data_IF_613401812708
#
_entry.id   IF_613401812708
#
_cell.length_a   1.000
_cell.length_b   1.000
_cell.length_c   1.000
_cell.angle_alpha   90.00
_cell.angle_beta   90.00
_cell.angle_gamma   90.00
#
_symmetry.space_group_name_H-M   'P 1'
#
loop_
_entity.id
_entity.type
_entity.pdbx_description
1 polymer ?
#
# COMPACT_ATOMS: atom_id res chain seq x y z
N UNK A 1 -0.37 -29.99 -5.98
CA UNK A 1 -1.48 -28.99 -5.81
C UNK A 1 -1.50 -27.95 -4.85
N UNK A 2 -1.10 -26.95 -4.75
CA UNK A 2 -0.90 -26.35 -3.46
C UNK A 2 -2.18 -25.28 -3.26
N UNK A 3 -3.20 -25.58 -2.30
CA UNK A 3 -4.02 -24.60 -2.27
C UNK A 3 -3.67 -22.97 -2.50
N UNK A 4 -4.16 -22.52 -3.47
CA UNK A 4 -3.85 -21.20 -3.27
C UNK A 4 -4.54 -20.07 -1.97
N UNK A 5 -3.88 -19.25 -1.39
CA UNK A 5 -4.11 -18.88 -0.11
C UNK A 5 -6.09 -18.23 -0.34
N UNK A 6 -6.32 -17.96 0.65
CA UNK A 6 -7.82 -17.10 0.40
C UNK A 6 -7.76 -16.25 -0.75
N UNK A 7 -8.63 -15.86 -1.70
CA UNK A 7 -8.84 -14.64 -1.97
C UNK A 7 -9.22 -13.41 -1.29
N UNK A 8 -8.80 -12.33 -0.57
CA UNK A 8 -9.67 -11.28 -0.32
C UNK A 8 -10.90 -10.63 -1.20
N UNK A 9 -11.68 -10.88 -0.84
CA UNK A 9 -13.00 -10.45 -1.60
C UNK A 9 -13.33 -9.39 -1.35
N UNK A 10 -12.94 -8.19 -1.23
CA UNK A 10 -12.80 -6.95 -1.14
C UNK A 10 -14.20 -6.36 -2.42
N UNK A 11 -15.31 -5.50 -1.79
CA UNK A 11 -16.08 -4.79 -3.17
C UNK A 11 -15.53 -3.82 -3.59
N UNK A 12 -15.10 -3.16 -2.88
CA UNK A 12 -14.08 -1.38 -3.46
C UNK A 12 -12.89 -1.46 -3.24
N UNK A 13 -12.45 -1.25 -4.27
CA UNK A 13 -10.64 -0.39 -3.96
C UNK A 13 -10.36 0.52 -4.42
N UNK A 14 -9.72 1.47 -3.50
CA UNK A 14 -8.56 2.53 -4.06
C UNK A 14 -7.20 2.50 -4.16
N UNK A 15 -7.00 2.77 -5.35
CA UNK A 15 -5.27 2.29 -6.08
C UNK A 15 -5.19 4.30 -5.92
N UNK A 16 -4.08 4.59 -5.11
CA UNK A 16 -3.72 5.67 -4.88
C UNK A 16 -2.52 5.62 -5.03
N UNK A 17 -1.83 6.81 -6.33
CA UNK A 17 -0.73 6.96 -6.87
C UNK A 17 0.15 7.82 -5.87
N UNK A 18 1.20 8.00 -6.12
CA UNK A 18 2.40 9.08 -5.71
C UNK A 18 2.43 10.27 -6.49
N UNK A 19 1.44 10.65 -6.96
CA UNK A 19 1.57 11.99 -8.49
C UNK A 19 0.94 13.31 -7.83
N UNK A 20 1.60 14.51 -7.82
CA UNK A 20 1.02 15.46 -7.35
C UNK A 20 -0.39 16.04 -7.75
N UNK A 21 -1.46 15.41 -8.86
CA UNK A 21 -2.57 15.60 -9.12
C UNK A 21 -3.33 15.38 -8.15
N UNK A 22 -3.22 15.14 -6.72
CA UNK A 22 -4.07 14.79 -5.73
C UNK A 22 -3.82 16.17 -4.90
N UNK A 23 -3.05 16.56 -5.16
CA UNK A 23 -3.20 17.79 -4.21
C UNK A 23 -3.94 18.90 -4.33
N UNK A 24 -5.01 19.74 -3.34
CA UNK A 24 -5.04 19.85 -2.93
C UNK A 24 -7.21 19.72 -3.98
N UNK A 25 -7.45 18.29 -3.83
CA UNK A 25 -7.84 17.32 -4.31
C UNK A 25 -9.37 17.41 -3.57
N UNK A 26 -8.86 17.05 -2.30
CA UNK A 26 -10.69 17.08 -1.20
C UNK A 26 -10.91 15.49 -1.20
N UNK A 27 -10.25 14.89 -2.12
CA UNK A 27 -10.41 13.37 -2.36
C UNK A 27 -10.62 12.34 -1.65
N UNK A 28 -9.69 12.60 0.29
CA UNK A 28 -9.44 11.85 1.09
C UNK A 28 -10.41 10.94 1.68
N UNK A 29 -11.67 11.54 1.82
CA UNK A 29 -13.16 11.22 2.49
C UNK A 29 -13.62 9.85 1.24
N UNK A 30 -13.34 10.33 0.31
CA UNK A 30 -13.95 9.06 -1.05
C UNK A 30 -12.72 8.30 -0.95
N UNK A 31 -11.31 8.42 -0.74
CA UNK A 31 -10.48 6.98 -0.44
C UNK A 31 -10.49 6.45 0.39
N UNK A 32 -10.37 6.86 1.89
CA UNK A 32 -11.33 6.16 3.05
C UNK A 32 -12.33 5.49 3.10
N UNK A 33 -13.09 5.45 1.62
CA UNK A 33 -14.54 4.49 2.26
C UNK A 33 -14.37 3.59 1.36
N UNK A 34 -13.48 2.76 0.90
CA UNK A 34 -13.16 1.81 -0.05
C UNK A 34 -12.73 0.53 1.42
N UNK A 35 -12.71 -0.43 0.87
CA UNK A 35 -12.59 -1.54 1.48
C UNK A 35 -11.41 -2.22 2.26
N UNK A 36 -10.72 -1.72 0.31
CA UNK A 36 -9.01 -2.01 0.14
C UNK A 36 -8.59 -0.86 -0.40
N UNK A 37 -7.32 -0.27 0.73
CA UNK A 37 -6.41 0.74 -0.21
C UNK A 37 -5.29 0.73 -0.68
N UNK A 38 -4.47 0.56 -1.72
CA UNK A 38 -3.48 0.26 -2.04
C UNK A 38 -2.82 1.78 -2.61
N UNK A 39 -1.63 1.38 -1.87
CA UNK A 39 -0.85 3.01 -1.86
C UNK A 39 0.59 2.50 -2.32
N UNK A 40 1.46 3.21 -3.16
CA UNK A 40 2.64 2.84 -3.53
C UNK A 40 4.38 4.09 -3.01
N UNK A 41 4.88 3.07 -2.80
CA UNK A 41 6.33 3.69 -2.44
C UNK A 41 5.88 4.14 -1.24
N UNK A 42 6.63 5.68 -0.88
CA UNK A 42 6.80 6.13 0.46
C UNK A 42 5.50 7.40 0.23
N UNK A 43 5.14 7.65 -0.33
CA UNK A 43 4.15 8.72 -0.18
C UNK A 43 3.03 9.14 1.26
N UNK A 44 3.33 10.61 1.25
CA UNK A 44 2.79 10.82 2.54
C UNK A 44 1.06 10.23 2.98
N UNK A 45 0.91 10.09 3.66
CA UNK A 45 -0.87 9.60 4.05
C UNK A 45 -0.73 10.41 5.11
N UNK A 46 -2.06 10.86 5.15
CA UNK A 46 -2.75 11.67 6.52
C UNK A 46 -2.28 13.17 7.09
N UNK A 47 -2.32 13.74 8.39
CA UNK A 47 -1.58 14.91 8.56
C UNK A 47 -2.21 15.75 7.73
N UNK A 48 -1.31 16.92 7.41
CA UNK A 48 -1.92 18.19 6.22
C UNK A 48 -2.30 17.09 5.14
N UNK A 49 -1.59 16.10 4.64
CA UNK A 49 -2.58 15.47 3.60
C UNK A 49 -3.76 14.86 3.67
N UNK A 50 -4.23 14.45 4.59
CA UNK A 50 -5.70 13.79 4.88
C UNK A 50 -6.83 14.40 4.19
N UNK A 51 -6.69 15.37 3.88
CA UNK A 51 -7.92 15.92 2.93
C UNK A 51 -7.68 15.47 1.86
N UNK A 52 -6.55 15.88 1.48
CA UNK A 52 -6.42 15.13 -0.53
C UNK A 52 -6.56 13.55 -0.87
N UNK A 53 -5.16 12.77 0.13
CA UNK A 53 -5.15 11.54 0.00
C UNK A 53 -5.84 10.76 1.17
N UNK A 54 -6.45 10.99 1.96
CA UNK A 54 -7.03 10.21 3.30
C UNK A 54 -5.96 9.59 4.24
N UNK A 55 -6.35 8.92 5.21
CA UNK A 55 -5.63 8.71 6.47
C UNK A 55 -5.26 7.12 6.57
N UNK A 56 -6.03 6.27 5.40
CA UNK A 56 -6.36 4.97 5.88
C UNK A 56 -5.50 4.29 4.77
N UNK A 57 -4.62 3.16 4.78
CA UNK A 57 -3.90 2.21 3.93
C UNK A 57 -3.96 0.95 4.49
N UNK A 58 -4.53 0.12 3.76
CA UNK A 58 -4.70 -1.50 3.62
C UNK A 58 -3.02 -2.29 2.82
N UNK A 59 -2.66 -1.72 1.95
CA UNK A 59 -1.55 -2.57 1.12
C UNK A 59 -0.84 -1.40 0.90
N UNK A 60 0.32 -1.54 0.86
CA UNK A 60 1.89 -0.64 0.60
C UNK A 60 2.58 -1.48 -0.60
N UNK A 61 2.51 -0.87 -1.79
CA UNK A 61 3.45 -1.66 -2.76
C UNK A 61 4.74 -0.35 -3.20
N UNK A 62 6.03 -1.27 -3.02
CA UNK A 62 7.19 -0.54 -3.28
C UNK A 62 8.00 -1.20 -4.11
N UNK A 63 8.70 -0.32 -4.59
CA UNK A 63 9.75 -0.59 -5.98
C UNK A 63 11.08 -1.16 -5.29
N UNK A 64 11.76 -1.20 -3.87
CA UNK A 64 12.99 -1.68 -4.19
C UNK A 64 13.34 -1.97 -3.05
N UNK A 65 14.04 -3.22 -3.25
CA UNK A 65 14.54 -4.47 -2.21
C UNK A 65 15.90 -4.72 -1.76
N UNK A 66 16.45 -3.49 -0.99
CA UNK A 66 17.38 -4.07 0.30
C UNK A 66 16.24 -3.76 1.91
N UNK A 67 14.86 -3.67 1.71
CA UNK A 67 14.12 -2.93 2.42
C UNK A 67 13.39 -3.57 3.56
N UNK A 68 13.41 -4.96 2.97
CA UNK A 68 12.62 -5.79 3.71
C UNK A 68 12.41 -5.53 5.39
N UNK A 69 13.48 -4.96 5.97
CA UNK A 69 14.01 -4.79 7.48
C UNK A 69 13.37 -3.42 7.95
N UNK A 70 13.44 -2.42 6.77
CA UNK A 70 13.49 -1.23 6.99
C UNK A 70 11.75 -0.26 6.12
N UNK A 71 11.11 -1.31 5.57
CA UNK A 71 10.19 -1.10 5.10
C UNK A 71 9.19 -0.16 5.96
N UNK A 72 9.05 -1.20 7.35
CA UNK A 72 7.90 -0.56 8.61
C UNK A 72 8.41 0.73 9.03
N UNK A 73 9.71 0.75 8.84
CA UNK A 73 10.31 2.03 10.08
C UNK A 73 9.86 3.45 8.51
N UNK A 74 10.47 2.98 7.09
CA UNK A 74 10.45 4.27 6.26
C UNK A 74 8.71 4.47 5.94
N UNK A 75 7.72 3.24 5.71
CA UNK A 75 6.77 4.06 5.12
C UNK A 75 5.43 4.33 6.65
N UNK A 76 6.08 3.97 8.02
CA UNK A 76 5.41 4.30 8.91
C UNK A 76 3.86 3.62 9.70
N UNK A 77 4.46 2.33 8.38
CA UNK A 77 3.03 1.05 8.69
C UNK A 77 2.43 0.89 9.66
N UNK A 78 1.08 0.81 9.98
CA UNK A 78 0.78 0.35 11.39
C UNK A 78 0.48 -0.75 11.52
N UNK A 79 -0.20 -1.45 12.84
CA UNK A 79 -0.76 -2.79 12.86
C UNK A 79 -1.59 -3.08 11.95
N UNK A 80 -1.65 -4.38 11.08
CA UNK A 80 -2.58 -4.52 10.66
C UNK A 80 -2.63 -4.18 9.08
N UNK A 81 -1.71 -3.24 8.41
CA UNK A 81 -1.18 -3.16 7.20
C UNK A 81 -0.66 -4.00 7.20
N UNK A 82 -0.43 -4.44 5.40
CA UNK A 82 0.09 -5.36 4.18
C UNK A 82 1.02 -4.85 3.76
N UNK A 83 2.00 -5.07 3.16
CA UNK A 83 3.09 -4.87 2.01
C UNK A 83 3.54 -6.12 0.73
N UNK A 84 3.53 -5.37 -0.53
CA UNK A 84 4.07 -6.11 -1.21
C UNK A 84 5.00 -5.66 -1.77
N UNK A 85 6.07 -6.55 -2.28
CA UNK A 85 7.52 -5.84 -2.78
C UNK A 85 7.26 -6.19 -4.41
N UNK A 86 6.70 -4.95 -5.68
CA UNK A 86 6.93 -5.44 -6.99
C UNK A 86 8.25 -6.20 -7.62
N UNK A 87 7.69 -6.67 -7.96
CA UNK A 87 8.43 -8.64 -8.46
C UNK A 87 9.93 -7.29 -9.37
N UNK A 88 11.05 -7.34 -8.72
CA UNK A 88 11.63 -6.09 -9.46
C UNK A 88 12.96 -6.65 -10.62
N UNK A 89 12.48 -7.80 -11.29
CA UNK A 89 13.29 -7.97 -13.35
C UNK A 89 12.66 -9.37 -12.56
N UNK A 90 12.32 -10.04 -14.22
CA UNK A 90 12.10 -11.39 -14.33
C UNK A 90 12.82 -12.23 -14.76
N UNK A 91 14.26 -11.80 -14.18
CA UNK A 91 15.56 -12.46 -14.02
C UNK A 91 15.52 -13.30 -12.53
N UNK A 92 14.95 -12.06 -11.55
CA UNK A 92 15.19 -12.16 -9.62
C UNK A 92 13.87 -13.58 -9.58
N UNK A 93 13.09 -13.84 -9.85
CA UNK A 93 11.98 -15.18 -10.09
C UNK A 93 11.33 -15.02 -9.04
N UNK A 94 11.58 -13.91 -7.93
CA UNK A 94 10.53 -13.75 -7.17
C UNK A 94 9.96 -12.51 -6.79
N UNK A 95 8.11 -12.26 -6.43
CA UNK A 95 7.77 -11.54 -6.09
C UNK A 95 7.37 -12.19 -4.38
N UNK A 96 7.50 -10.78 -3.45
CA UNK A 96 7.38 -10.78 -2.45
C UNK A 96 5.92 -10.64 -1.62
N UNK A 97 5.11 -10.66 -1.33
CA UNK A 97 4.25 -9.95 -0.09
C UNK A 97 4.46 -10.81 1.43
N UNK A 98 4.62 -9.74 1.82
CA UNK A 98 4.71 -9.92 3.41
C UNK A 98 3.36 -9.26 4.24
N UNK A 99 2.57 -10.26 4.83
CA UNK A 99 1.73 -9.22 5.87
C UNK A 99 2.29 -8.70 6.77
N UNK A 100 2.28 -7.49 7.48
CA UNK A 100 3.40 -6.92 8.50
C UNK A 100 2.65 -7.32 9.57
N UNK A 101 2.66 -8.57 9.60
CA UNK A 101 2.10 -8.88 11.22
C UNK A 101 2.94 -9.01 12.47
N UNK A 102 2.58 -8.95 13.13
CA UNK A 102 3.34 -8.36 14.42
C UNK A 102 4.38 -9.42 15.07
#
# INVERSE_FOLDING_TARGET
RTSLPPRHAFGTCAVVGSGGGLSGSRQGQQIDAHDAIYRFNTAPVGGRYAADVGNRTSFWVASQAPWRSQLRTRIGANEGEEAALYCFNAWLGSCFSDALEG
#
